data_IF_971840557741
#
_entry.id   IF_971840557741
#
_cell.length_a   1.000
_cell.length_b   1.000
_cell.length_c   1.000
_cell.angle_alpha   90.00
_cell.angle_beta   90.00
_cell.angle_gamma   90.00
#
_symmetry.space_group_name_H-M   'P 1'
#
loop_
_entity.id
_entity.type
_entity.pdbx_description
1 polymer ?
#
# COMPACT_ATOMS: atom_id res chain seq x y z
N UNK A 1 -0.54 23.79 1.21
CA UNK A 1 -1.42 22.04 1.95
C UNK A 1 -2.49 22.59 1.12
N UNK A 2 -3.18 21.09 0.30
CA UNK A 2 -4.33 21.16 -0.12
C UNK A 2 -5.15 20.01 1.16
N UNK A 3 -6.79 20.40 1.27
CA UNK A 3 -7.63 19.04 1.51
C UNK A 3 -7.12 17.79 0.69
N UNK A 4 -7.36 17.63 -0.10
CA UNK A 4 -7.79 16.60 -0.96
C UNK A 4 -6.51 16.47 -2.50
N UNK A 5 -6.13 15.48 -2.65
CA UNK A 5 -5.36 15.11 -3.54
C UNK A 5 -5.17 13.83 -4.58
N UNK A 6 -4.61 14.23 -5.78
CA UNK A 6 -4.71 13.00 -6.37
C UNK A 6 -3.44 12.28 -6.82
N UNK A 7 -2.70 11.14 -6.88
CA UNK A 7 -1.42 10.62 -6.79
C UNK A 7 -1.43 9.24 -8.07
N UNK A 8 -0.72 8.55 -8.01
CA UNK A 8 -0.23 7.45 -8.82
C UNK A 8 0.29 6.59 -8.10
N UNK A 9 0.23 5.24 -7.85
CA UNK A 9 1.17 4.20 -7.29
C UNK A 9 1.41 2.90 -8.54
N UNK A 10 2.99 2.62 -8.71
CA UNK A 10 3.53 2.09 -9.65
C UNK A 10 4.15 0.47 -8.58
N UNK A 11 4.67 1.21 -7.31
CA UNK A 11 5.13 0.19 -6.74
C UNK A 11 4.64 0.43 -5.06
N UNK A 12 4.87 1.74 -4.56
CA UNK A 12 4.26 2.08 -2.77
C UNK A 12 3.64 3.24 -2.99
N UNK A 13 3.78 4.41 -4.02
CA UNK A 13 3.65 5.86 -4.41
C UNK A 13 2.59 6.64 -3.58
N UNK A 14 1.81 5.94 -3.52
CA UNK A 14 0.25 6.26 -2.66
C UNK A 14 0.37 6.09 -0.94
N UNK A 15 0.22 4.27 -0.97
CA UNK A 15 0.00 4.00 0.31
C UNK A 15 1.35 4.24 1.14
N UNK A 16 2.97 4.35 1.02
CA UNK A 16 3.59 4.42 1.22
C UNK A 16 3.92 6.35 2.31
N UNK A 17 3.60 6.98 1.18
CA UNK A 17 4.14 8.27 1.59
C UNK A 17 2.78 8.59 2.46
N UNK A 18 1.52 8.31 1.92
CA UNK A 18 0.41 8.71 3.43
C UNK A 18 0.27 8.32 4.26
N UNK A 19 1.14 7.09 4.47
CA UNK A 19 1.56 6.61 6.35
C UNK A 19 2.23 7.08 6.72
N UNK A 20 3.58 7.58 5.90
CA UNK A 20 4.60 8.69 6.53
C UNK A 20 4.19 10.33 6.58
N UNK A 21 2.81 10.47 6.18
CA UNK A 21 2.21 12.26 6.35
C UNK A 21 1.38 11.74 7.24
N UNK A 22 0.86 10.45 7.92
CA UNK A 22 -0.26 10.68 9.15
C UNK A 22 -1.41 10.69 8.22
N UNK A 23 -1.73 10.30 7.21
CA UNK A 23 -2.91 10.60 6.63
C UNK A 23 -3.68 9.38 5.60
N UNK A 24 -4.76 9.40 5.28
CA UNK A 24 -5.41 8.27 4.68
C UNK A 24 -4.84 8.53 3.21
N UNK A 25 -4.39 7.65 2.25
CA UNK A 25 -4.12 7.39 1.12
C UNK A 25 -4.97 6.00 0.46
N UNK A 26 -5.53 6.00 -0.80
CA UNK A 26 -6.40 5.04 -1.09
C UNK A 26 -5.68 4.92 -3.07
N UNK A 27 -5.18 3.39 -2.94
CA UNK A 27 -5.32 3.36 -4.47
C UNK A 27 -6.10 2.69 -5.10
N UNK A 28 -6.67 2.72 -5.95
CA UNK A 28 -7.73 1.95 -6.21
C UNK A 28 -7.56 0.71 -7.29
N UNK A 29 -8.78 -0.20 -7.55
CA UNK A 29 -8.43 -1.27 -8.35
C UNK A 29 -7.67 -0.67 -10.02
N UNK A 30 -6.86 -1.21 -10.67
CA UNK A 30 -6.42 -0.89 -11.84
C UNK A 30 -7.25 -0.90 -12.64
N UNK A 31 -7.46 0.23 -13.49
CA UNK A 31 -8.11 0.92 -14.27
C UNK A 31 -10.04 1.00 -13.95
N UNK A 32 -9.71 1.01 -12.14
CA UNK A 32 -11.23 1.63 -11.40
C UNK A 32 -10.90 3.77 -11.45
N UNK A 33 -10.18 3.81 -11.78
CA UNK A 33 -10.22 5.52 -12.45
C UNK A 33 -10.04 5.34 -13.62
N UNK A 34 -10.62 6.51 -14.46
CA UNK A 34 -10.27 6.77 -15.60
C UNK A 34 -8.63 7.52 -15.79
N UNK A 35 -7.91 6.68 -16.46
CA UNK A 35 -6.35 7.42 -16.36
C UNK A 35 -6.33 8.35 -17.92
N UNK A 36 -7.13 8.76 -18.63
CA UNK A 36 -7.01 9.71 -20.28
C UNK A 36 -6.24 10.62 -19.20
N UNK A 37 -5.26 11.40 -20.14
CA UNK A 37 -4.48 12.51 -20.25
C UNK A 37 -3.42 12.48 -19.02
N UNK A 38 -2.95 11.22 -18.41
CA UNK A 38 -2.03 10.55 -17.38
C UNK A 38 -0.74 9.62 -18.12
N UNK A 39 0.06 10.14 -18.38
CA UNK A 39 1.32 9.25 -18.64
C UNK A 39 2.13 8.30 -17.77
N UNK A 40 1.33 7.04 -18.60
CA UNK A 40 1.97 5.70 -17.72
C UNK A 40 3.37 5.65 -18.33
N UNK A 41 4.16 5.48 -17.20
CA UNK A 41 5.62 4.31 -17.09
C UNK A 41 5.57 3.00 -17.09
N UNK A 42 4.20 2.51 -16.33
CA UNK A 42 4.35 0.94 -15.87
C UNK A 42 2.74 0.72 -16.19
N UNK A 43 2.50 0.47 -17.30
CA UNK A 43 0.93 0.46 -17.90
C UNK A 43 -0.14 -0.72 -17.08
N UNK A 44 0.76 -1.89 -16.97
CA UNK A 44 0.25 -2.65 -16.27
C UNK A 44 0.13 -2.71 -14.41
N UNK A 45 0.96 -1.69 -14.08
CA UNK A 45 0.81 -1.40 -12.46
C UNK A 45 0.94 0.18 -12.32
N UNK A 46 0.95 0.76 -12.98
CA UNK A 46 0.25 1.91 -12.74
C UNK A 46 -1.44 2.15 -12.25
N UNK A 47 -1.41 2.65 -11.08
CA UNK A 47 -2.62 2.55 -10.76
C UNK A 47 -3.08 4.15 -10.19
N UNK A 48 -4.36 5.11 -10.51
CA UNK A 48 -4.44 6.38 -9.98
C UNK A 48 -4.90 5.90 -8.32
N UNK A 49 -4.87 7.22 -7.68
CA UNK A 49 -5.36 7.05 -6.49
C UNK A 49 -5.48 8.61 -5.58
N UNK A 50 -5.43 8.19 -4.14
CA UNK A 50 -6.18 9.80 -3.14
C UNK A 50 -5.55 9.48 -2.07
N UNK A 51 -5.47 11.33 -1.83
CA UNK A 51 -5.06 11.19 -0.51
C UNK A 51 -6.22 12.28 -0.02
N UNK A 52 -6.49 12.14 1.47
CA UNK A 52 -7.03 13.10 2.13
C UNK A 52 -7.02 12.76 3.93
N UNK A 53 -7.58 13.31 4.63
CA UNK A 53 -6.88 13.55 6.11
C UNK A 53 -8.38 12.70 6.77
N UNK A 54 -9.40 12.07 5.99
CA UNK A 54 -10.41 10.61 6.41
C UNK A 54 -10.60 10.72 5.77
N UNK A 55 -11.45 9.12 5.76
CA UNK A 55 -12.07 8.34 5.62
C UNK A 55 -13.63 8.75 4.38
N UNK A 56 -14.08 9.99 4.37
CA UNK A 56 -15.10 10.57 4.25
C UNK A 56 -15.03 11.40 2.96
N UNK A 57 -13.80 11.87 3.44
CA UNK A 57 -13.04 12.89 2.35
C UNK A 57 -12.34 11.76 1.26
N UNK A 58 -11.74 10.79 1.19
CA UNK A 58 -12.07 9.93 0.20
C UNK A 58 -12.88 9.04 -0.30
N UNK A 59 -13.96 9.12 0.34
CA UNK A 59 -15.48 8.80 -0.69
C UNK A 59 -15.80 10.11 -0.78
N UNK A 60 -15.97 10.81 -0.61
CA UNK A 60 -16.34 12.32 -1.66
C UNK A 60 -15.58 12.27 -2.82
N UNK A 61 -13.87 12.45 -2.73
CA UNK A 61 -13.19 12.64 -3.87
C UNK A 61 -12.92 11.07 -4.91
N UNK A 62 -13.90 9.83 -4.55
CA UNK A 62 -13.85 9.07 -5.12
C UNK A 62 -15.11 8.99 -6.08
N UNK A 63 -16.14 9.50 -5.50
CA UNK A 63 -17.48 9.71 -6.06
C UNK A 63 -17.49 11.21 -7.50
N UNK A 64 -16.47 11.93 -6.79
CA UNK A 64 -16.49 13.30 -7.42
C UNK A 64 -15.48 12.79 -9.08
N UNK A 65 -14.75 11.87 -9.44
CA UNK A 65 -14.07 11.02 -10.03
C UNK A 65 -14.98 9.92 -10.56
N UNK A 66 -15.66 8.96 -10.06
CA UNK A 66 -16.34 7.93 -11.03
C UNK A 66 -17.89 8.74 -11.09
N UNK A 67 -18.46 9.76 -11.02
CA UNK A 67 -19.56 9.96 -11.22
C UNK A 67 -20.82 9.31 -10.17
N UNK A 68 -20.33 8.04 -9.59
CA UNK A 68 -20.94 7.14 -8.68
C UNK A 68 -22.49 8.10 -8.02
N UNK A 69 -23.69 8.17 -8.05
CA UNK A 69 -24.32 8.82 -7.02
C UNK A 69 -24.97 8.24 -5.34
N UNK A 70 -24.39 7.50 -5.20
CA UNK A 70 -24.98 6.08 -4.44
C UNK A 70 -23.80 7.01 -2.64
N UNK A 71 -24.01 7.05 -1.92
CA UNK A 71 -23.58 7.38 -0.58
C UNK A 71 -22.24 6.77 -0.20
N UNK A 72 -21.89 7.41 0.83
CA UNK A 72 -20.40 6.74 1.17
C UNK A 72 -21.05 5.24 1.58
N UNK A 73 -20.28 4.26 1.04
CA UNK A 73 -20.55 3.02 1.31
C UNK A 73 -20.42 2.38 3.32
N UNK A 74 -21.20 2.11 3.44
CA UNK A 74 -20.74 1.88 5.39
C UNK A 74 -20.80 0.30 5.09
N UNK A 75 -19.91 0.22 6.65
CA UNK A 75 -19.87 -1.46 6.59
C UNK A 75 -21.31 -1.52 7.16
N UNK A 76 -21.63 -2.69 6.83
CA UNK A 76 -23.32 -2.64 7.28
C UNK A 76 -23.65 -3.06 8.67
N UNK A 77 -24.08 -2.47 9.79
CA UNK A 77 -24.52 -2.19 10.86
C UNK A 77 -24.81 -3.91 11.49
N UNK A 78 -23.96 -4.53 12.50
CA UNK A 78 -24.28 -5.72 12.80
C UNK A 78 -23.26 -6.78 12.18
N UNK A 79 -22.75 -6.80 11.13
CA UNK A 79 -21.77 -8.04 10.92
C UNK A 79 -20.72 -7.33 11.16
N UNK A 80 -19.80 -8.22 11.47
CA UNK A 80 -18.45 -8.49 12.12
C UNK A 80 -17.66 -8.75 10.72
N UNK A 81 -16.78 -7.90 10.59
CA UNK A 81 -15.45 -8.04 10.02
C UNK A 81 -14.60 -9.55 10.01
N UNK A 82 -14.38 -9.81 8.36
CA UNK A 82 -13.78 -11.02 8.71
C UNK A 82 -12.13 -10.89 7.83
N UNK A 83 -10.83 -10.63 8.44
CA UNK A 83 -10.34 -9.89 7.90
C UNK A 83 -8.77 -10.84 8.30
N UNK A 84 -8.11 -10.80 7.06
CA UNK A 84 -7.00 -11.89 6.97
C UNK A 84 -5.71 -10.89 7.33
N UNK A 85 -4.78 -11.36 8.61
CA UNK A 85 -3.89 -10.58 9.11
C UNK A 85 -2.76 -11.10 7.92
N UNK A 86 -1.64 -10.99 7.10
CA UNK A 86 -1.22 -11.55 6.00
C UNK A 86 0.14 -10.30 6.13
N UNK A 87 1.08 -11.22 6.83
CA UNK A 87 2.83 -11.20 6.69
C UNK A 87 3.25 -10.44 5.69
N UNK A 88 3.20 -11.17 4.49
CA UNK A 88 3.61 -11.35 3.44
C UNK A 88 5.35 -12.25 3.51
N UNK A 89 5.96 -12.11 2.74
CA UNK A 89 7.57 -13.11 2.16
C UNK A 89 8.48 -11.85 3.11
N UNK A 90 7.94 -10.58 3.19
CA UNK A 90 8.77 -9.35 3.51
C UNK A 90 8.49 -9.30 4.97
N UNK A 91 7.93 -9.99 5.30
CA UNK A 91 8.18 -9.62 7.07
C UNK A 91 8.95 -9.81 7.79
N UNK A 92 10.21 -9.59 7.93
CA UNK A 92 11.68 -9.75 7.88
C UNK A 92 11.92 -8.35 7.92
N UNK A 93 11.38 -7.57 6.74
CA UNK A 93 11.94 -6.15 6.50
C UNK A 93 11.13 -4.89 7.53
N UNK A 94 10.19 -5.20 8.01
CA UNK A 94 9.22 -4.98 8.56
C UNK A 94 9.77 -4.61 10.26
N UNK A 95 10.55 -3.04 10.48
CA UNK A 95 11.02 -2.75 11.97
C UNK A 95 10.08 -3.32 12.89
N UNK A 96 11.10 -3.61 14.57
CA UNK A 96 10.16 -4.58 15.49
C UNK A 96 8.69 -3.36 15.85
N UNK A 97 8.82 -2.35 15.81
CA UNK A 97 7.75 -1.70 16.08
C UNK A 97 6.25 -1.56 15.16
N UNK A 98 6.82 -1.52 13.73
CA UNK A 98 5.87 -2.11 12.69
C UNK A 98 5.28 -3.35 12.70
N UNK A 99 6.40 -4.19 13.06
CA UNK A 99 5.40 -5.73 14.05
C UNK A 99 4.90 -5.72 15.00
N UNK A 100 5.12 -4.59 16.23
CA UNK A 100 4.12 -4.41 17.05
C UNK A 100 2.70 -3.46 17.08
N UNK A 101 2.91 -2.98 15.64
CA UNK A 101 1.53 -2.26 15.91
C UNK A 101 0.80 -2.90 14.75
N UNK A 102 1.26 -3.94 14.39
CA UNK A 102 0.35 -5.22 13.32
C UNK A 102 -0.21 -5.70 14.59
N UNK A 103 0.61 -5.97 15.43
CA UNK A 103 -0.09 -6.95 16.55
C UNK A 103 -1.38 -6.19 17.13
N UNK A 104 -1.29 -5.00 18.03
CA UNK A 104 -1.93 -4.23 18.58
C UNK A 104 -3.14 -4.07 17.66
N UNK A 105 -3.14 -3.49 16.15
CA UNK A 105 -3.92 -3.63 15.06
C UNK A 105 -5.01 -4.85 15.09
N UNK A 106 -4.23 -5.81 15.59
CA UNK A 106 -5.25 -7.18 15.42
C UNK A 106 -5.57 -7.39 16.47
N UNK A 107 -5.47 -6.98 17.41
CA UNK A 107 -5.75 -6.94 18.86
C UNK A 107 -7.02 -5.89 18.93
N UNK A 108 -7.01 -4.89 19.00
CA UNK A 108 -8.10 -3.46 18.27
C UNK A 108 -8.81 -4.37 17.91
N UNK A 109 -8.98 -4.63 16.54
CA UNK A 109 -10.12 -5.29 15.66
C UNK A 109 -10.49 -6.43 16.39
N UNK A 110 -10.14 -6.98 17.05
CA UNK A 110 -10.85 -8.58 17.31
C UNK A 110 -11.51 -7.45 18.86
N UNK A 111 -11.24 -6.90 19.44
CA UNK A 111 -12.09 -6.09 20.45
C UNK A 111 -13.13 -5.66 20.09
N UNK A 112 -13.08 -4.75 18.84
CA UNK A 112 -13.89 -4.36 18.21
C UNK A 112 -15.00 -5.25 17.74
N UNK A 113 -14.97 -5.97 17.88
CA UNK A 113 -15.21 -7.58 17.11
C UNK A 113 -15.44 -7.68 15.81
N UNK A 114 -14.33 -7.48 14.98
CA UNK A 114 -13.73 -8.60 13.94
C UNK A 114 -13.34 -9.69 14.00
N UNK A 115 -13.27 -10.45 13.08
CA UNK A 115 -12.74 -11.74 13.24
C UNK A 115 -11.36 -11.81 12.65
N UNK A 116 -10.10 -12.18 13.34
CA UNK A 116 -9.14 -11.68 12.65
C UNK A 116 -8.52 -12.70 12.49
N UNK A 117 -8.00 -13.86 11.33
CA UNK A 117 -7.28 -15.10 11.16
C UNK A 117 -6.07 -14.75 10.07
N UNK A 118 -4.91 -15.19 10.75
CA UNK A 118 -3.38 -15.33 9.72
C UNK A 118 -3.72 -15.80 8.20
N UNK A 119 -3.29 -15.19 7.54
CA UNK A 119 -3.44 -15.73 6.15
C UNK A 119 -1.76 -15.82 5.89
N UNK A 120 -1.44 -17.23 5.54
CA UNK A 120 0.29 -17.35 4.54
C UNK A 120 -0.71 -17.60 3.17
N UNK A 121 -0.07 -16.96 2.25
CA UNK A 121 -0.20 -17.29 0.78
C UNK A 121 0.18 -17.80 0.22
N UNK A 122 -0.54 -18.44 -0.70
CA UNK A 122 0.02 -19.40 -1.87
C UNK A 122 1.57 -19.90 -2.14
N UNK A 123 2.36 -20.97 -2.22
CA UNK A 123 4.02 -20.55 -3.04
C UNK A 123 4.35 -20.01 -3.74
N UNK A 124 3.21 -19.58 -4.82
CA UNK A 124 3.44 -19.02 -5.87
C UNK A 124 3.85 -17.66 -5.68
N UNK A 125 3.50 -16.97 -4.48
CA UNK A 125 3.80 -15.91 -4.24
C UNK A 125 5.37 -15.65 -3.97
N UNK A 126 5.84 -16.36 -3.51
CA UNK A 126 7.47 -16.38 -3.01
C UNK A 126 8.23 -15.52 -4.23
N UNK A 127 7.99 -15.52 -5.64
CA UNK A 127 8.63 -15.17 -6.51
C UNK A 127 7.78 -13.48 -7.11
N UNK A 128 6.63 -13.68 -6.02
CA UNK A 128 6.22 -12.46 -6.70
C UNK A 128 6.34 -11.14 -6.94
N UNK A 129 7.38 -10.92 -6.20
CA UNK A 129 8.42 -9.40 -6.02
C UNK A 129 9.57 -9.76 -7.70
N UNK A 130 9.79 -10.36 -7.41
CA UNK A 130 10.84 -10.98 -8.70
C UNK A 130 10.15 -10.64 -10.14
N UNK A 131 8.79 -11.00 -10.24
CA UNK A 131 8.08 -10.57 -11.48
C UNK A 131 7.63 -9.11 -11.48
N UNK A 132 7.46 -8.57 -10.26
CA UNK A 132 6.97 -7.21 -10.06
C UNK A 132 8.42 -6.32 -10.52
N UNK A 133 9.79 -6.87 -10.46
CA UNK A 133 10.91 -5.80 -10.77
C UNK A 133 10.71 -6.33 -12.62
N UNK A 134 10.98 -7.77 -12.76
CA UNK A 134 11.26 -7.69 -14.01
C UNK A 134 10.02 -6.62 -15.07
N UNK A 135 8.53 -6.85 -14.44
CA UNK A 135 7.49 -6.31 -15.15
C UNK A 135 7.60 -4.68 -14.83
N UNK A 136 7.90 -4.44 -13.73
CA UNK A 136 8.43 -2.82 -13.95
C UNK A 136 9.29 -2.20 -14.99
N UNK A 137 10.75 -2.98 -14.68
CA UNK A 137 11.72 -2.79 -15.51
C UNK A 137 11.57 -2.43 -17.09
N UNK A 138 11.08 -3.58 -17.57
CA UNK A 138 10.23 -3.69 -18.78
C UNK A 138 9.75 -2.19 -19.22
N UNK A 139 8.76 -2.40 -18.57
CA UNK A 139 7.87 -1.42 -19.29
C UNK A 139 8.06 -0.15 -18.86
N UNK A 140 8.70 0.03 -17.79
CA UNK A 140 9.47 1.95 -17.78
C UNK A 140 10.68 1.92 -18.39
N UNK A 141 11.55 0.92 -18.89
CA UNK A 141 11.98 1.05 -20.04
C UNK A 141 11.53 1.41 -21.58
N UNK A 142 10.79 0.55 -21.70
CA UNK A 142 9.69 0.93 -22.56
C UNK A 142 8.97 1.73 -23.27
N UNK A 143 8.54 2.34 -21.85
CA UNK A 143 8.02 4.09 -21.87
C UNK A 143 9.20 4.78 -21.87
N UNK A 144 10.24 5.30 -21.64
CA UNK A 144 11.04 5.90 -21.21
C UNK A 144 12.17 5.79 -22.72
N UNK A 145 12.12 4.80 -23.62
CA UNK A 145 12.54 4.50 -24.22
C UNK A 145 13.43 5.92 -25.20
N UNK A 146 12.68 6.94 -25.80
CA UNK A 146 12.64 8.23 -25.78
C UNK A 146 13.68 8.77 -25.61
N UNK A 147 13.55 8.85 -24.00
CA UNK A 147 13.97 9.64 -22.99
C UNK A 147 15.68 9.54 -23.04
N UNK A 148 15.54 8.28 -22.76
CA UNK A 148 16.73 7.16 -22.81
C UNK A 148 18.00 7.34 -23.70
N UNK A 149 17.19 7.54 -25.06
CA UNK A 149 18.19 7.65 -26.14
C UNK A 149 18.55 9.25 -26.38
N UNK A 150 17.68 9.85 -26.35
CA UNK A 150 17.89 11.74 -26.87
C UNK A 150 18.75 12.13 -25.37
N UNK A 151 18.11 11.94 -24.07
CA UNK A 151 18.42 12.78 -22.86
C UNK A 151 19.04 12.10 -21.87
N UNK A 152 19.53 11.24 -21.83
CA UNK A 152 20.71 10.13 -20.91
C UNK A 152 20.99 10.86 -19.84
N UNK A 153 21.98 11.99 -20.10
CA UNK A 153 22.91 12.59 -19.61
C UNK A 153 21.75 13.62 -18.43
N UNK A 154 20.91 14.12 -19.16
CA UNK A 154 19.81 14.91 -18.02
C UNK A 154 18.51 14.42 -17.37
N UNK A 155 19.06 13.06 -17.14
CA UNK A 155 17.95 12.02 -16.51
C UNK A 155 18.80 11.71 -15.18
N UNK A 156 17.96 12.18 -13.67
CA UNK A 156 18.03 11.68 -12.54
C UNK A 156 18.77 10.32 -12.85
N UNK A 157 20.08 10.54 -11.68
CA UNK A 157 21.18 9.10 -11.57
C UNK A 157 20.39 7.79 -11.43
N UNK A 158 19.46 7.78 -10.38
CA UNK A 158 18.54 6.53 -10.34
C UNK A 158 18.24 6.00 -11.81
N UNK A 159 17.31 6.98 -12.47
CA UNK A 159 17.06 6.30 -14.33
C UNK A 159 17.42 5.93 -15.06
N UNK A 160 19.04 6.70 -14.72
CA UNK A 160 19.83 6.19 -15.57
C UNK A 160 20.46 4.73 -15.58
N UNK A 161 20.47 3.99 -13.93
CA UNK A 161 20.84 3.11 -13.40
C UNK A 161 19.74 2.09 -13.80
N UNK A 162 18.21 2.27 -14.09
CA UNK A 162 17.64 1.40 -14.35
C UNK A 162 17.77 0.81 -16.01
N UNK A 163 18.10 2.31 -16.75
CA UNK A 163 17.99 2.18 -18.59
C UNK A 163 19.60 0.88 -18.41
N UNK A 164 20.55 1.31 -17.48
CA UNK A 164 21.61 0.01 -17.92
C UNK A 164 21.25 -0.91 -17.56
N UNK A 165 20.05 -1.86 -16.52
CA UNK A 165 19.85 -2.54 -16.05
C UNK A 165 18.42 -3.73 -17.38
N UNK A 166 18.14 -2.80 -17.69
CA UNK A 166 17.14 -3.24 -19.20
C UNK A 166 17.82 -4.24 -19.78
N UNK A 167 19.03 -4.32 -20.51
CA UNK A 167 19.46 -5.01 -21.73
C UNK A 167 19.30 -7.08 -20.98
N UNK A 168 19.32 -6.49 -19.19
CA UNK A 168 19.22 -7.87 -18.81
C UNK A 168 18.37 -8.83 -18.71
N UNK A 169 16.82 -7.54 -18.91
CA UNK A 169 15.57 -8.33 -19.12
C UNK A 169 15.17 -8.44 -20.55
N UNK A 170 14.52 -9.57 -20.95
CA UNK A 170 14.30 -9.96 -22.32
C UNK A 170 12.80 -9.79 -22.31
N UNK A 171 12.01 -10.07 -23.71
CA UNK A 171 10.57 -10.36 -23.49
C UNK A 171 9.89 -11.47 -23.30
N UNK A 172 11.06 -12.15 -23.06
CA UNK A 172 10.68 -13.47 -22.73
C UNK A 172 10.36 -13.51 -21.14
N UNK A 173 11.01 -13.49 -20.66
CA UNK A 173 11.25 -12.79 -18.72
C UNK A 173 9.92 -11.89 -18.53
N UNK A 174 10.00 -10.70 -19.44
CA UNK A 174 8.68 -10.02 -19.29
C UNK A 174 7.21 -11.03 -19.24
N UNK A 175 7.36 -11.61 -20.89
CA UNK A 175 5.78 -12.21 -20.97
C UNK A 175 5.72 -13.29 -19.74
N UNK A 176 7.18 -14.62 -19.15
CA UNK A 176 6.78 -15.04 -18.58
C UNK A 176 6.00 -14.23 -16.60
N UNK A 177 7.06 -13.14 -16.40
CA UNK A 177 6.69 -12.42 -15.11
C UNK A 177 4.97 -12.16 -15.35
N UNK A 178 4.50 -11.72 -16.83
CA UNK A 178 3.14 -11.12 -16.46
C UNK A 178 2.38 -12.36 -16.32
N UNK A 179 2.97 -13.89 -16.96
CA UNK A 179 1.66 -15.08 -16.76
C UNK A 179 1.93 -15.62 -15.36
N UNK A 180 3.53 -15.29 -14.32
CA UNK A 180 3.02 -15.67 -13.11
C UNK A 180 2.50 -14.92 -12.20
N UNK A 181 2.52 -13.35 -12.53
CA UNK A 181 1.61 -12.42 -11.89
C UNK A 181 0.37 -12.92 -12.03
N UNK A 182 -0.37 -13.40 -13.68
CA UNK A 182 -2.16 -13.61 -13.54
C UNK A 182 -2.25 -14.92 -12.42
N UNK A 183 -1.14 -15.96 -12.49
CA UNK A 183 -1.58 -16.91 -11.41
C UNK A 183 -1.76 -16.68 -10.05
N UNK A 184 -0.61 -15.37 -9.78
CA UNK A 184 -1.01 -14.40 -8.45
C UNK A 184 -2.39 -14.40 -7.91
N UNK A 185 -2.72 -13.66 -8.93
CA UNK A 185 -3.80 -12.59 -9.04
C UNK A 185 -4.68 -13.40 -9.08
N UNK A 186 -4.85 -14.83 -9.36
CA UNK A 186 -6.11 -15.97 -9.11
C UNK A 186 -6.15 -16.41 -8.24
N UNK A 187 -5.02 -17.13 -7.95
CA UNK A 187 -4.70 -17.99 -6.14
C UNK A 187 -5.47 -16.82 -5.39
N UNK A 188 -4.98 -15.73 -5.16
CA UNK A 188 -5.63 -14.60 -4.42
C UNK A 188 -7.03 -13.91 -4.29
N UNK A 189 -7.70 -14.44 -5.63
CA UNK A 189 -8.83 -14.59 -5.41
C UNK A 189 -9.69 -15.70 -4.59
N UNK A 190 -8.62 -16.61 -4.33
CA UNK A 190 -9.22 -17.52 -3.19
C UNK A 190 -8.89 -17.56 -2.25
N UNK A 191 -8.12 -16.50 -1.52
CA UNK A 191 -8.17 -16.04 -0.05
C UNK A 191 -8.87 -15.33 -0.15
N UNK A 192 -9.72 -14.56 -0.98
CA UNK A 192 -10.79 -13.40 -0.66
C UNK A 192 -12.09 -14.19 -0.29
N UNK A 193 -11.70 -14.88 -0.86
CA UNK A 193 -13.25 -16.57 -0.48
C UNK A 193 -13.68 -16.36 0.99
N UNK A 194 -12.18 -16.10 1.51
CA UNK A 194 -12.68 -16.51 3.10
C UNK A 194 -13.01 -15.31 4.38
N UNK A 195 -12.26 -14.06 3.62
CA UNK A 195 -12.00 -12.72 4.20
C UNK A 195 -12.45 -11.24 3.65
N UNK A 196 -13.06 -10.07 4.18
CA UNK A 196 -13.56 -9.41 3.13
C UNK A 196 -12.20 -8.24 3.40
N UNK A 197 -10.79 -8.22 3.60
CA UNK A 197 -9.76 -7.78 3.54
C UNK A 197 -8.36 -8.39 3.99
N UNK A 198 -7.54 -7.90 3.69
CA UNK A 198 -6.17 -8.14 4.31
C UNK A 198 -5.81 -6.82 4.68
N UNK A 199 -5.14 -7.19 6.07
CA UNK A 199 -4.19 -6.34 6.78
C UNK A 199 -2.83 -6.84 6.72
N UNK A 200 -1.83 -5.79 6.50
CA UNK A 200 -0.50 -5.67 6.23
C UNK A 200 -0.18 -4.51 6.67
N UNK A 201 1.35 -4.55 6.73
CA UNK A 201 1.91 -3.46 7.11
C UNK A 201 2.31 -2.18 5.92
N UNK A 202 2.13 -1.37 5.92
CA UNK A 202 2.06 0.22 4.99
C UNK A 202 3.51 0.33 4.41
N UNK A 203 4.19 0.33 5.77
CA UNK A 203 5.56 0.52 5.25
C UNK A 203 6.58 -0.42 5.80
N UNK A 204 8.05 -0.24 6.08
CA UNK A 204 8.77 -1.24 6.94
C UNK A 204 8.91 -0.71 8.31
N UNK A 205 8.76 0.82 8.46
CA UNK A 205 9.00 1.79 9.46
C UNK A 205 8.34 3.22 9.50
N UNK A 206 8.81 3.89 10.22
CA UNK A 206 8.86 5.38 10.10
C UNK A 206 9.40 5.31 9.08
N UNK A 207 8.98 6.95 8.09
CA UNK A 207 9.84 7.54 7.79
C UNK A 207 11.34 7.66 8.12
N UNK A 208 12.41 7.72 7.16
CA UNK A 208 13.54 8.21 7.68
C UNK A 208 13.69 9.68 7.44
N UNK A 209 14.25 10.18 8.52
CA UNK A 209 14.94 11.69 8.74
C UNK A 209 15.76 11.71 7.51
N UNK A 210 16.09 11.49 6.70
CA UNK A 210 17.31 11.23 5.42
C UNK A 210 16.10 11.57 4.14
N UNK A 211 16.78 12.58 3.25
CA UNK A 211 16.25 12.46 1.95
C UNK A 211 17.25 11.81 1.16
N UNK A 212 17.99 11.09 1.53
CA UNK A 212 18.69 10.47 0.36
C UNK A 212 18.07 8.88 0.18
N UNK A 213 17.43 8.91 -1.33
CA UNK A 213 17.04 7.45 -1.75
C UNK A 213 16.19 7.23 -1.17
N UNK A 214 15.47 6.28 -2.11
CA UNK A 214 13.64 5.89 -2.24
C UNK A 214 13.42 5.13 -0.96
N UNK A 215 12.54 5.33 -0.17
CA UNK A 215 11.97 4.18 1.00
C UNK A 215 11.89 3.06 0.18
N UNK A 216 12.14 1.41 1.70
CA UNK A 216 11.71 0.42 1.09
C UNK A 216 9.97 0.71 0.50
N UNK A 217 9.79 0.17 -0.34
CA UNK A 217 8.27 -0.34 -0.87
C UNK A 217 7.64 -1.78 -1.14
N UNK A 218 8.46 -2.76 -0.68
CA UNK A 218 8.59 -4.26 -1.00
C UNK A 218 6.92 -4.25 -0.08
N UNK A 219 6.37 -3.63 0.90
CA UNK A 219 4.83 -3.68 1.30
C UNK A 219 4.18 -3.32 0.86
N UNK A 220 4.30 -2.78 -0.53
CA UNK A 220 3.21 -2.16 -1.61
C UNK A 220 3.14 -2.77 -2.47
N UNK A 221 4.52 -3.33 -2.98
CA UNK A 221 4.61 -3.32 -4.34
C UNK A 221 3.78 -4.67 -4.92
N UNK A 222 3.44 -5.49 -4.12
CA UNK A 222 2.93 -6.80 -4.38
C UNK A 222 1.50 -6.85 -4.32
N UNK A 223 0.85 -5.70 -3.67
CA UNK A 223 -0.62 -5.59 -4.03
C UNK A 223 -0.73 -4.49 -4.89
N UNK A 224 0.04 -3.93 -5.59
CA UNK A 224 0.16 -3.17 -6.60
C UNK A 224 -0.35 -4.20 -7.86
N UNK A 225 1.05 -5.38 -8.12
CA UNK A 225 1.12 -6.04 -9.02
C UNK A 225 -0.60 -6.62 -8.68
N UNK A 226 -1.03 -7.14 -7.95
CA UNK A 226 -2.00 -8.10 -7.00
C UNK A 226 -3.69 -7.20 -8.06
N UNK A 227 -3.39 -5.75 -8.35
CA UNK A 227 -4.44 -4.86 -9.12
C UNK A 227 -5.40 -5.09 -7.89
N UNK A 228 -5.96 -5.31 -7.13
CA UNK A 228 -7.07 -4.52 -5.85
C UNK A 228 -6.73 -3.32 -5.11
N UNK A 229 -7.76 -2.95 -4.97
CA UNK A 229 -7.75 -1.90 -4.47
C UNK A 229 -7.00 -2.00 -2.96
N UNK A 230 -6.74 -0.60 -2.40
CA UNK A 230 -4.84 -1.02 -1.58
C UNK A 230 -5.72 0.90 -0.28
N UNK A 231 -5.85 0.89 0.56
CA UNK A 231 -6.09 1.93 1.87
C UNK A 231 -5.03 2.37 2.74
N UNK A 232 -4.39 3.10 2.87
CA UNK A 232 -3.81 3.08 4.69
C UNK A 232 -4.53 3.89 5.62
N UNK A 233 -4.48 3.27 6.95
CA UNK A 233 -4.79 3.76 7.90
C UNK A 233 -4.09 4.24 8.88
N UNK A 234 -3.47 5.46 8.84
CA UNK A 234 -2.38 6.11 9.67
C UNK A 234 -3.14 6.04 11.51
N UNK A 235 -2.53 4.88 12.27
CA UNK A 235 -3.18 4.88 13.65
C UNK A 235 -2.23 4.58 14.73
N UNK A 236 -0.87 4.72 14.18
CA UNK A 236 0.48 4.40 14.70
C UNK A 236 1.30 5.84 15.61
N UNK A 237 2.49 5.78 16.06
CA UNK A 237 3.61 6.88 16.21
C UNK A 237 4.74 5.77 16.59
N UNK A 238 5.43 5.80 16.03
CA UNK A 238 7.01 5.55 15.96
C UNK A 238 7.55 6.12 16.92
N UNK A 239 9.22 5.21 17.36
CA UNK A 239 9.44 6.17 18.19
C UNK A 239 10.54 7.25 18.13
N UNK A 240 10.27 7.86 16.72
CA UNK A 240 10.86 9.08 16.30
C UNK A 240 9.59 10.07 16.50
N UNK A 241 8.45 9.68 17.14
CA UNK A 241 7.27 10.63 16.88
C UNK A 241 6.88 10.63 15.26
N UNK A 242 7.84 10.04 14.54
CA UNK A 242 6.49 10.14 13.03
C UNK A 242 5.60 8.91 12.59
N UNK A 243 4.26 9.50 12.28
CA UNK A 243 3.35 8.26 11.88
C UNK A 243 3.80 7.13 11.49
N UNK A 244 2.98 5.95 12.02
CA UNK A 244 2.83 4.98 10.92
C UNK A 244 1.68 3.99 10.96
N UNK A 245 1.28 2.97 10.54
CA UNK A 245 -0.20 2.83 10.19
C UNK A 245 0.14 1.66 8.96
N UNK A 246 -1.31 0.71 9.46
CA UNK A 246 -1.29 -0.35 8.83
C UNK A 246 -2.09 -0.17 7.25
N UNK A 247 -1.74 -1.31 6.39
CA UNK A 247 -2.70 -1.05 5.14
C UNK A 247 -3.39 -2.06 5.29
N UNK A 248 -4.87 -1.88 4.65
CA UNK A 248 -5.83 -2.68 4.29
C UNK A 248 -5.66 -3.03 2.40
N UNK A 249 -5.81 -4.08 1.94
CA UNK A 249 -5.77 -4.79 0.76
C UNK A 249 -7.60 -5.82 0.33
N UNK A 250 -8.23 -5.11 -0.45
CA UNK A 250 -9.36 -5.53 -0.78
C UNK A 250 -9.67 -6.51 -2.03
N UNK A 251 -10.10 -7.32 -2.61
CA UNK A 251 -10.16 -7.94 -3.88
C UNK A 251 -10.58 -6.81 -5.09
N UNK A 252 -10.49 -6.84 -6.22
CA UNK A 252 -10.34 -6.63 -7.69
C UNK A 252 -11.76 -5.96 -7.69
N UNK A 253 -11.96 -4.97 -8.15
CA UNK A 253 -13.53 -4.33 -7.92
C UNK A 253 -14.42 -4.20 -6.89
N UNK A 254 -13.38 -4.72 -5.67
CA UNK A 254 -13.41 -4.21 -3.97
C UNK A 254 -13.56 -2.67 -3.73
N UNK A 255 -13.40 -1.76 -4.37
CA UNK A 255 -13.02 -0.71 -3.71
C UNK A 255 -13.61 0.28 -2.86
N UNK A 256 -15.22 0.26 -3.26
CA UNK A 256 -16.27 1.21 -2.35
C UNK A 256 -16.52 0.14 -0.56
N UNK A 257 -16.61 -0.88 -0.63
CA UNK A 257 -16.49 -1.82 -0.04
C UNK A 257 -15.19 -1.71 0.64
N UNK A 258 -13.81 -1.68 0.08
CA UNK A 258 -12.69 -1.30 1.14
C UNK A 258 -12.78 0.02 1.63
N UNK A 259 -13.53 0.81 1.09
CA UNK A 259 -13.55 2.45 1.80
C UNK A 259 -14.70 2.43 2.83
N UNK A 260 -16.16 1.66 2.69
CA UNK A 260 -16.87 1.39 3.82
C UNK A 260 -15.91 0.77 4.72
N UNK A 261 -15.50 -0.68 4.55
CA UNK A 261 -14.49 -1.68 5.75
C UNK A 261 -13.48 -0.70 6.56
N UNK A 262 -12.89 0.26 5.67
CA UNK A 262 -11.86 1.40 6.20
C UNK A 262 -12.42 2.29 7.46
N UNK A 263 -13.69 2.70 6.99
CA UNK A 263 -14.10 3.63 7.43
C UNK A 263 -14.47 2.71 9.21
N UNK A 264 -15.19 1.84 8.99
CA UNK A 264 -15.23 0.68 10.67
C UNK A 264 -13.53 0.43 11.06
N UNK A 265 -13.03 0.25 10.00
CA UNK A 265 -11.74 0.06 10.95
C UNK A 265 -10.81 1.27 11.70
N UNK A 266 -11.10 2.33 11.07
CA UNK A 266 -10.30 3.63 11.47
C UNK A 266 -11.16 4.28 12.65
N UNK A 267 -12.37 3.66 12.84
CA UNK A 267 -13.16 3.92 14.36
C UNK A 267 -12.76 3.04 15.12
N UNK A 268 -12.80 1.38 15.08
CA UNK A 268 -11.79 0.67 15.86
C UNK A 268 -10.15 0.89 16.45
N UNK A 269 -9.72 1.88 15.17
CA UNK A 269 -8.26 2.10 15.52
C UNK A 269 -7.95 3.53 16.22
N UNK A 270 -9.22 4.34 16.66
CA UNK A 270 -9.24 5.77 17.19
C UNK A 270 -7.82 5.68 17.77
N UNK A 271 -6.91 7.29 17.91
CA UNK A 271 -5.63 6.96 18.63
C UNK A 271 -5.67 6.80 19.51
N UNK A 272 -4.97 5.99 20.17
CA UNK A 272 -4.07 6.21 21.47
C UNK A 272 -3.37 7.00 21.53
N UNK A 273 -3.90 7.89 22.79
CA UNK A 273 -2.69 9.20 23.42
C UNK A 273 -1.50 8.00 23.36
N UNK A 274 -0.30 8.15 23.12
CA UNK A 274 1.37 8.14 23.13
C UNK A 274 1.69 7.17 24.73
N UNK A 275 1.22 7.93 25.41
CA UNK A 275 1.10 7.79 27.04
C UNK A 275 0.58 5.87 27.29
N UNK A 276 -0.63 5.61 26.53
CA UNK A 276 -1.44 4.23 26.53
C UNK A 276 -0.75 3.53 25.83
N UNK A 277 0.18 3.70 25.01
CA UNK A 277 1.01 1.91 24.15
C UNK A 277 1.24 1.75 25.05
N UNK A 278 1.40 -0.05 24.60
CA UNK A 278 2.40 -0.85 25.70
C UNK A 278 3.81 -0.25 25.38
N UNK A 279 4.53 -0.30 26.05
CA UNK A 279 6.10 -0.27 26.12
C UNK A 279 6.58 1.40 25.99
N UNK A 280 5.63 2.48 25.81
CA UNK A 280 6.03 3.99 25.78
C UNK A 280 6.96 4.05 26.97
N UNK A 281 6.90 3.43 28.22
CA UNK A 281 7.94 3.85 29.36
C UNK A 281 9.59 3.68 28.68
N UNK A 282 9.51 2.03 28.18
CA UNK A 282 11.12 1.98 27.29
C UNK A 282 11.11 2.62 26.22
N UNK A 283 10.30 3.40 25.48
CA UNK A 283 10.59 5.13 24.79
C UNK A 283 10.80 5.90 24.97
N UNK A 284 10.22 6.37 26.64
CA UNK A 284 10.47 7.42 27.53
C UNK A 284 12.15 6.99 27.83
N UNK A 285 12.60 6.50 27.98
CA UNK A 285 13.71 5.63 28.76
C UNK A 285 14.73 6.27 27.75
N UNK A 286 14.48 6.21 26.38
CA UNK A 286 15.59 5.92 25.20
C UNK A 286 16.07 7.34 25.11
N UNK A 287 15.53 8.67 25.41
CA UNK A 287 15.70 10.00 25.23
C UNK A 287 17.20 10.08 25.71
N UNK A 288 18.19 10.75 25.00
CA UNK A 288 19.63 10.99 25.48
C UNK A 288 19.28 12.11 25.91
N UNK A 289 19.70 12.69 27.50
CA UNK A 289 19.36 14.05 28.22
C UNK A 289 19.99 14.96 27.17
N UNK A 290 18.44 15.92 27.31
CA UNK A 290 18.48 17.13 27.30
C UNK A 290 19.95 17.60 28.46
N UNK A 291 20.72 18.11 27.68
CA UNK A 291 21.59 19.24 28.55
C UNK A 291 22.16 19.93 27.78
#
# INVERSE_FOLDING_TARGET
>A
MVPLALGTQTGGSIIRPATYCGIYGFKATIDGFDRGGIRHVRPSLDTLGLFARSIPDIALLRRAITGEEHGMAQWPDGNRPHLGLCRTSQWSLASPETQQAIGIAKERLCDAGAEVIEIALPQVFERALDSFRVISLWEGASALEREMREHLDAMDPWLRDVARKLPSVTREHYEAAKSHAAECRVQLASVFAGVNALITPAAAGEASRTLNGLEDQSFCQLWTMMHGPCLTIPAFTGPNRMPMGIQIVGPVGGDERLVGLAAWIAGAMAPLPISAMPGAEALAARQPGAQ
#
